data_IF_289069260427
#
_entry.id   IF_289069260427
#
_cell.length_a   1.000
_cell.length_b   1.000
_cell.length_c   1.000
_cell.angle_alpha   90.00
_cell.angle_beta   90.00
_cell.angle_gamma   90.00
#
_symmetry.space_group_name_H-M   'P 1'
#
loop_
_entity.id
_entity.type
_entity.pdbx_description
1 polymer ?
2 polymer ?
3 non-polymer ?
4 non-polymer ?
5 water ?
#
# COMPACT_ATOMS: atom_id res chain seq x y z
N UNK A 4 -29.71 -3.84 3.99
CA UNK A 4 -29.93 -5.18 4.53
C UNK A 4 -28.80 -6.12 4.14
N UNK A 5 -28.44 -6.12 2.85
CA UNK A 5 -27.36 -6.95 2.36
C UNK A 5 -27.81 -8.21 1.67
N UNK A 6 -27.21 -8.52 0.53
CA UNK A 6 -27.53 -9.72 -0.20
C UNK A 6 -26.66 -10.88 0.24
N UNK A 7 -27.22 -12.10 0.23
CA UNK A 7 -26.44 -13.28 0.62
C UNK A 7 -25.25 -13.51 -0.29
N UNK A 8 -24.04 -13.37 0.25
CA UNK A 8 -22.82 -13.56 -0.50
C UNK A 8 -21.95 -14.62 0.17
N UNK A 9 -21.11 -15.27 -0.62
CA UNK A 9 -20.30 -16.38 -0.18
C UNK A 9 -18.85 -15.92 -0.04
N UNK A 10 -18.27 -16.11 1.14
CA UNK A 10 -16.87 -15.84 1.39
C UNK A 10 -16.17 -17.16 1.69
N UNK A 11 -14.93 -17.29 1.22
CA UNK A 11 -14.18 -18.55 1.32
C UNK A 11 -12.89 -18.28 2.11
N UNK A 12 -12.90 -18.66 3.38
CA UNK A 12 -11.77 -18.47 4.27
C UNK A 12 -10.87 -19.70 4.21
N UNK A 13 -9.57 -19.49 4.04
CA UNK A 13 -8.65 -20.60 3.89
C UNK A 13 -8.39 -21.27 5.24
N UNK A 14 -7.92 -22.52 5.17
CA UNK A 14 -7.56 -23.26 6.38
C UNK A 14 -6.45 -22.53 7.11
N UNK A 15 -6.72 -22.18 8.37
CA UNK A 15 -5.76 -21.47 9.21
C UNK A 15 -5.57 -22.26 10.50
N UNK A 16 -4.32 -22.55 10.83
CA UNK A 16 -4.01 -23.31 12.03
C UNK A 16 -4.05 -22.46 13.29
N UNK A 17 -3.96 -21.13 13.14
CA UNK A 17 -4.06 -20.21 14.26
C UNK A 17 -5.48 -19.69 14.46
N UNK A 18 -6.43 -20.14 13.66
CA UNK A 18 -7.79 -19.66 13.72
C UNK A 18 -8.14 -18.78 12.53
N UNK A 19 -9.42 -18.75 12.19
CA UNK A 19 -9.86 -17.93 11.07
C UNK A 19 -9.71 -16.44 11.35
N UNK A 20 -9.89 -16.03 12.61
CA UNK A 20 -9.60 -14.67 13.01
C UNK A 20 -10.79 -13.73 13.03
N UNK A 21 -11.93 -14.22 13.52
CA UNK A 21 -13.09 -13.35 13.70
C UNK A 21 -13.91 -13.84 14.87
N UNK A 22 -14.65 -12.92 15.49
CA UNK A 22 -15.42 -13.19 16.69
C UNK A 22 -16.89 -13.37 16.35
N UNK A 23 -17.47 -14.48 16.81
CA UNK A 23 -18.89 -14.77 16.64
C UNK A 23 -19.63 -14.34 17.90
N UNK A 24 -20.69 -13.55 17.72
CA UNK A 24 -21.51 -13.08 18.83
C UNK A 24 -22.96 -13.05 18.38
N UNK A 25 -23.87 -13.16 19.35
CA UNK A 25 -25.28 -13.13 19.04
C UNK A 25 -26.16 -12.88 20.24
N UNK A 26 -27.34 -13.50 20.25
CA UNK A 26 -28.27 -13.36 21.37
C UNK A 26 -28.49 -14.71 22.04
N UNK A 43 -33.21 -15.69 14.47
CA UNK A 43 -31.97 -15.24 15.12
C UNK A 43 -30.72 -15.72 14.39
N UNK A 44 -29.84 -14.80 14.01
CA UNK A 44 -28.59 -15.12 13.33
C UNK A 44 -27.42 -14.55 14.11
N UNK A 45 -26.38 -15.36 14.30
CA UNK A 45 -25.16 -14.88 14.92
C UNK A 45 -24.43 -13.93 13.99
N UNK A 46 -23.82 -12.89 14.54
CA UNK A 46 -23.15 -11.88 13.76
C UNK A 46 -21.66 -11.83 14.10
N UNK A 47 -20.90 -11.21 13.21
CA UNK A 47 -19.47 -11.03 13.40
C UNK A 47 -19.26 -9.69 14.11
N UNK A 48 -18.77 -9.76 15.35
CA UNK A 48 -18.57 -8.55 16.15
C UNK A 48 -17.23 -7.88 15.88
N UNK A 49 -16.18 -8.66 15.60
CA UNK A 49 -14.86 -8.09 15.37
C UNK A 49 -14.07 -9.02 14.45
N UNK A 50 -13.08 -8.43 13.77
CA UNK A 50 -12.23 -9.13 12.82
C UNK A 50 -10.79 -8.74 13.10
N UNK A 51 -9.90 -9.73 13.18
CA UNK A 51 -8.48 -9.45 13.31
C UNK A 51 -7.96 -8.84 12.02
N UNK A 52 -7.34 -7.65 12.06
CA UNK A 52 -6.77 -7.08 10.84
C UNK A 52 -5.67 -7.98 10.27
N UNK A 53 -5.81 -8.33 9.00
CA UNK A 53 -4.85 -9.19 8.34
C UNK A 53 -5.07 -10.68 8.55
N UNK A 54 -5.98 -11.06 9.45
CA UNK A 54 -6.27 -12.47 9.65
C UNK A 54 -6.93 -13.10 8.44
N UNK A 55 -7.14 -14.42 8.54
CA UNK A 55 -7.67 -15.17 7.40
C UNK A 55 -9.07 -14.69 7.02
N UNK A 56 -9.89 -14.36 8.01
CA UNK A 56 -11.25 -13.89 7.71
C UNK A 56 -11.23 -12.50 7.07
N UNK A 57 -10.34 -11.62 7.55
CA UNK A 57 -10.22 -10.29 6.97
C UNK A 57 -9.86 -10.36 5.49
N UNK A 58 -8.94 -11.26 5.14
CA UNK A 58 -8.46 -11.32 3.76
C UNK A 58 -9.51 -11.88 2.81
N UNK A 59 -10.41 -12.73 3.30
CA UNK A 59 -11.42 -13.36 2.47
C UNK A 59 -12.64 -12.48 2.23
N UNK A 60 -12.72 -11.32 2.87
CA UNK A 60 -13.85 -10.41 2.69
C UNK A 60 -14.82 -10.34 3.84
N UNK A 61 -14.59 -11.10 4.91
CA UNK A 61 -15.47 -11.04 6.07
C UNK A 61 -15.28 -9.70 6.77
N UNK A 62 -16.38 -8.98 6.98
CA UNK A 62 -16.35 -7.66 7.59
C UNK A 62 -17.25 -7.63 8.82
N UNK A 63 -17.02 -6.62 9.66
CA UNK A 63 -17.80 -6.49 10.89
C UNK A 63 -19.28 -6.30 10.59
N UNK A 64 -20.12 -6.92 11.40
CA UNK A 64 -21.55 -6.83 11.24
C UNK A 64 -22.18 -7.89 10.38
N UNK A 65 -21.38 -8.77 9.78
CA UNK A 65 -21.92 -9.82 8.91
C UNK A 65 -22.73 -10.82 9.73
N UNK A 66 -23.95 -11.10 9.27
CA UNK A 66 -24.80 -12.10 9.90
C UNK A 66 -24.58 -13.45 9.21
N UNK A 67 -24.35 -14.49 10.01
CA UNK A 67 -23.96 -15.80 9.51
C UNK A 67 -25.22 -16.58 9.17
N UNK A 68 -25.45 -16.83 7.89
CA UNK A 68 -26.61 -17.55 7.40
C UNK A 68 -26.32 -19.02 7.12
N UNK A 69 -25.14 -19.32 6.59
CA UNK A 69 -24.73 -20.70 6.33
C UNK A 69 -23.27 -20.89 6.72
N UNK A 70 -22.95 -22.07 7.23
CA UNK A 70 -21.58 -22.45 7.58
C UNK A 70 -21.26 -23.73 6.81
N UNK A 71 -20.35 -23.63 5.84
CA UNK A 71 -19.99 -24.76 4.99
C UNK A 71 -21.22 -25.41 4.37
N UNK A 72 -22.12 -24.57 3.87
CA UNK A 72 -23.29 -24.97 3.08
C UNK A 72 -24.35 -25.68 3.92
N UNK A 73 -24.47 -25.36 5.21
CA UNK A 73 -25.59 -25.80 6.02
C UNK A 73 -26.23 -24.56 6.66
N UNK A 74 -27.55 -24.47 6.56
CA UNK A 74 -28.27 -23.31 7.08
C UNK A 74 -28.31 -23.36 8.60
N UNK A 75 -27.92 -22.25 9.24
CA UNK A 75 -27.81 -22.19 10.69
C UNK A 75 -28.86 -21.25 11.28
N UNK A 76 -29.96 -21.04 10.56
CA UNK A 76 -31.06 -20.25 11.09
C UNK A 76 -31.65 -20.93 12.31
N UNK A 77 -31.67 -20.21 13.44
CA UNK A 77 -32.22 -20.75 14.67
C UNK A 77 -31.27 -21.61 15.47
N UNK A 78 -30.00 -21.69 15.08
CA UNK A 78 -29.03 -22.45 15.84
C UNK A 78 -28.51 -21.64 17.01
N UNK A 79 -28.04 -22.35 18.05
CA UNK A 79 -27.48 -21.68 19.21
C UNK A 79 -26.12 -21.09 18.87
N UNK A 80 -25.62 -20.23 19.77
CA UNK A 80 -24.29 -19.66 19.58
C UNK A 80 -23.22 -20.74 19.62
N UNK A 81 -23.33 -21.69 20.55
CA UNK A 81 -22.34 -22.76 20.63
C UNK A 81 -22.35 -23.63 19.38
N UNK A 82 -23.54 -23.85 18.80
CA UNK A 82 -23.63 -24.72 17.64
C UNK A 82 -23.01 -24.07 16.41
N UNK A 83 -23.18 -22.76 16.24
CA UNK A 83 -22.54 -22.05 15.13
C UNK A 83 -21.03 -22.10 15.29
N UNK A 84 -20.54 -21.91 16.51
CA UNK A 84 -19.10 -22.01 16.76
C UNK A 84 -18.61 -23.43 16.51
N UNK A 85 -19.36 -24.43 17.00
CA UNK A 85 -18.94 -25.82 16.85
C UNK A 85 -18.93 -26.23 15.38
N UNK A 86 -19.92 -25.78 14.61
CA UNK A 86 -19.90 -26.06 13.17
C UNK A 86 -18.74 -25.38 12.48
N UNK A 87 -18.39 -24.17 12.94
CA UNK A 87 -17.26 -23.44 12.35
C UNK A 87 -15.95 -24.14 12.66
N UNK A 88 -15.79 -24.63 13.89
CA UNK A 88 -14.56 -25.24 14.36
C UNK A 88 -14.43 -26.72 13.98
N UNK A 89 -15.43 -27.29 13.32
CA UNK A 89 -15.49 -28.74 13.19
C UNK A 89 -14.47 -29.27 12.19
N UNK A 90 -14.56 -28.83 10.94
CA UNK A 90 -13.77 -29.45 9.88
C UNK A 90 -12.28 -29.25 10.02
N UNK A 91 -11.86 -28.13 10.63
CA UNK A 91 -10.45 -27.78 10.75
C UNK A 91 -9.78 -27.67 9.39
N UNK A 92 -10.58 -27.34 8.36
CA UNK A 92 -10.08 -27.03 7.04
C UNK A 92 -10.56 -25.65 6.61
N UNK A 93 -10.94 -25.49 5.35
CA UNK A 93 -11.44 -24.20 4.88
C UNK A 93 -12.82 -23.93 5.47
N UNK A 94 -13.20 -22.64 5.48
CA UNK A 94 -14.47 -22.20 6.02
C UNK A 94 -15.20 -21.41 4.93
N UNK A 95 -16.25 -22.01 4.38
CA UNK A 95 -17.11 -21.36 3.39
C UNK A 95 -18.32 -20.82 4.12
N UNK A 96 -18.46 -19.50 4.15
CA UNK A 96 -19.54 -18.83 4.87
C UNK A 96 -20.44 -18.09 3.90
N UNK A 97 -21.75 -18.16 4.16
CA UNK A 97 -22.75 -17.35 3.47
C UNK A 97 -23.23 -16.31 4.47
N UNK A 98 -22.91 -15.04 4.19
CA UNK A 98 -23.10 -13.98 5.18
C UNK A 98 -24.02 -12.90 4.60
N UNK A 99 -24.79 -12.28 5.49
CA UNK A 99 -25.57 -11.09 5.19
C UNK A 99 -24.86 -9.88 5.79
N UNK A 100 -24.41 -8.96 4.94
CA UNK A 100 -23.58 -7.84 5.38
C UNK A 100 -24.43 -6.58 5.52
N UNK A 101 -24.01 -5.72 6.45
CA UNK A 101 -24.50 -4.34 6.48
C UNK A 101 -24.00 -3.70 5.19
N UNK A 102 -24.90 -3.26 4.30
CA UNK A 102 -24.48 -2.85 2.95
C UNK A 102 -23.49 -1.70 3.00
N UNK A 103 -22.23 -1.95 2.60
CA UNK A 103 -21.15 -0.95 2.66
C UNK A 103 -20.96 -0.22 1.34
N UNK A 108 -10.99 2.92 -1.59
CA UNK A 108 -11.58 1.59 -1.56
C UNK A 108 -11.01 0.67 -2.62
N UNK A 109 -9.79 0.97 -3.07
CA UNK A 109 -9.08 0.21 -4.10
C UNK A 109 -9.81 0.20 -5.43
N UNK A 110 -10.68 1.18 -5.67
CA UNK A 110 -11.45 1.23 -6.91
C UNK A 110 -10.64 1.72 -8.10
N UNK A 111 -9.42 2.23 -7.88
CA UNK A 111 -8.58 2.72 -8.97
C UNK A 111 -7.28 1.93 -9.08
N UNK A 112 -7.20 0.76 -8.44
CA UNK A 112 -6.04 -0.08 -8.60
C UNK A 112 -6.12 -0.96 -9.83
N UNK A 113 -4.95 -1.40 -10.30
CA UNK A 113 -4.90 -2.26 -11.47
C UNK A 113 -5.16 -3.71 -11.12
N UNK A 114 -4.62 -4.19 -10.01
CA UNK A 114 -4.74 -5.58 -9.60
C UNK A 114 -6.00 -5.75 -8.76
N UNK A 115 -6.95 -6.52 -9.26
CA UNK A 115 -8.17 -6.84 -8.54
C UNK A 115 -8.10 -8.25 -7.97
N UNK A 116 -9.02 -8.53 -7.04
CA UNK A 116 -9.11 -9.86 -6.48
C UNK A 116 -9.58 -10.85 -7.53
N UNK A 117 -8.89 -11.99 -7.63
CA UNK A 117 -9.22 -12.99 -8.63
C UNK A 117 -10.50 -13.73 -8.24
N UNK A 118 -11.48 -13.72 -9.13
CA UNK A 118 -12.68 -14.52 -8.91
C UNK A 118 -12.36 -15.99 -9.10
N UNK A 119 -13.13 -16.84 -8.41
CA UNK A 119 -12.86 -18.29 -8.35
C UNK A 119 -11.47 -18.55 -7.76
N UNK A 120 -11.18 -17.87 -6.66
CA UNK A 120 -9.88 -18.00 -6.01
C UNK A 120 -9.86 -19.20 -5.08
N UNK A 121 -8.82 -20.02 -5.20
CA UNK A 121 -8.60 -21.16 -4.32
C UNK A 121 -7.13 -21.16 -3.91
N UNK A 122 -6.86 -20.84 -2.64
CA UNK A 122 -5.48 -20.73 -2.19
C UNK A 122 -4.76 -22.07 -2.24
N UNK A 123 -5.45 -23.15 -1.86
CA UNK A 123 -4.85 -24.48 -1.94
C UNK A 123 -4.47 -24.81 -3.37
N UNK A 124 -5.37 -24.55 -4.32
CA UNK A 124 -5.09 -24.79 -5.72
C UNK A 124 -3.85 -23.99 -6.16
N UNK A 125 -3.80 -22.70 -5.81
CA UNK A 125 -2.68 -21.86 -6.22
C UNK A 125 -1.38 -22.31 -5.55
N UNK A 126 -1.43 -22.60 -4.25
CA UNK A 126 -0.23 -23.04 -3.54
C UNK A 126 0.34 -24.29 -4.19
N UNK A 127 -0.51 -25.27 -4.48
CA UNK A 127 -0.04 -26.51 -5.11
C UNK A 127 0.51 -26.25 -6.50
N UNK A 128 -0.15 -25.39 -7.27
CA UNK A 128 0.35 -25.06 -8.60
C UNK A 128 1.68 -24.31 -8.51
N UNK A 129 1.82 -23.46 -7.48
CA UNK A 129 3.09 -22.75 -7.30
C UNK A 129 4.20 -23.73 -6.95
N UNK A 130 3.92 -24.67 -6.06
CA UNK A 130 4.94 -25.67 -5.71
C UNK A 130 5.32 -26.51 -6.91
N UNK A 131 4.34 -26.84 -7.76
CA UNK A 131 4.65 -27.56 -8.99
C UNK A 131 5.58 -26.74 -9.88
N UNK A 132 5.36 -25.43 -9.94
CA UNK A 132 6.22 -24.58 -10.76
C UNK A 132 7.60 -24.45 -10.16
N UNK A 133 7.70 -24.42 -8.83
CA UNK A 133 9.00 -24.36 -8.18
C UNK A 133 9.76 -25.67 -8.38
N UNK A 134 9.07 -26.79 -8.23
CA UNK A 134 9.70 -28.11 -8.38
C UNK A 134 9.90 -28.49 -9.84
N UNK A 135 9.33 -27.75 -10.78
CA UNK A 135 9.58 -28.02 -12.20
C UNK A 135 11.06 -27.84 -12.51
N UNK A 136 11.62 -28.77 -13.29
CA UNK A 136 13.03 -28.73 -13.63
C UNK A 136 13.37 -27.40 -14.29
N UNK A 137 14.24 -26.63 -13.65
CA UNK A 137 14.61 -25.31 -14.12
C UNK A 137 13.77 -24.17 -13.57
N UNK A 138 12.76 -24.47 -12.75
CA UNK A 138 11.83 -23.51 -12.17
C UNK A 138 10.96 -22.89 -13.26
N UNK A 139 9.64 -23.10 -13.15
CA UNK A 139 8.67 -22.51 -14.07
C UNK A 139 8.32 -21.11 -13.56
N UNK A 140 9.17 -20.14 -13.92
CA UNK A 140 8.94 -18.75 -13.50
C UNK A 140 7.66 -18.21 -14.11
N UNK A 141 7.31 -18.67 -15.32
CA UNK A 141 6.13 -18.14 -16.02
C UNK A 141 4.88 -18.33 -15.18
N UNK A 142 4.63 -19.58 -14.75
CA UNK A 142 3.43 -19.87 -13.98
C UNK A 142 3.43 -19.10 -12.67
N UNK A 143 4.60 -18.96 -12.04
CA UNK A 143 4.69 -18.22 -10.78
C UNK A 143 4.27 -16.77 -11.00
N UNK A 144 4.69 -16.16 -12.11
CA UNK A 144 4.29 -14.79 -12.40
C UNK A 144 2.81 -14.72 -12.75
N UNK A 145 2.33 -15.65 -13.58
CA UNK A 145 0.94 -15.63 -14.01
C UNK A 145 -0.02 -15.71 -12.83
N UNK A 146 0.35 -16.46 -11.80
CA UNK A 146 -0.50 -16.59 -10.62
C UNK A 146 -0.41 -15.36 -9.74
N UNK A 147 0.79 -15.07 -9.23
CA UNK A 147 0.93 -14.11 -8.13
C UNK A 147 0.58 -12.68 -8.57
N UNK A 148 0.93 -12.29 -9.79
CA UNK A 148 0.59 -10.96 -10.25
C UNK A 148 -0.88 -10.82 -10.65
N UNK A 149 -1.65 -11.92 -10.62
CA UNK A 149 -3.07 -11.86 -10.92
C UNK A 149 -3.90 -12.28 -9.71
N UNK A 150 -3.35 -12.08 -8.51
CA UNK A 150 -4.07 -12.20 -7.25
C UNK A 150 -3.86 -10.92 -6.45
N UNK A 151 -4.88 -10.54 -5.68
CA UNK A 151 -4.73 -9.41 -4.79
C UNK A 151 -3.73 -9.75 -3.68
N UNK A 152 -3.28 -8.71 -2.97
CA UNK A 152 -2.29 -8.93 -1.92
C UNK A 152 -2.83 -9.84 -0.82
N UNK A 153 -4.09 -9.64 -0.43
CA UNK A 153 -4.69 -10.51 0.57
C UNK A 153 -4.74 -11.95 0.09
N UNK A 154 -5.04 -12.15 -1.21
CA UNK A 154 -5.05 -13.50 -1.76
C UNK A 154 -3.67 -14.11 -1.78
N UNK A 155 -2.62 -13.30 -1.92
CA UNK A 155 -1.26 -13.83 -1.85
C UNK A 155 -0.93 -14.32 -0.45
N UNK A 156 -1.43 -13.63 0.58
CA UNK A 156 -1.21 -14.07 1.95
C UNK A 156 -1.85 -15.43 2.20
N UNK A 157 -3.08 -15.62 1.70
CA UNK A 157 -3.73 -16.92 1.83
C UNK A 157 -2.92 -18.01 1.15
N UNK A 158 -2.38 -17.72 -0.04
CA UNK A 158 -1.53 -18.68 -0.74
C UNK A 158 -0.30 -19.01 0.10
N UNK A 159 0.30 -18.00 0.71
CA UNK A 159 1.51 -18.23 1.49
C UNK A 159 1.25 -19.12 2.69
N UNK A 160 0.09 -18.94 3.35
CA UNK A 160 -0.22 -19.77 4.50
C UNK A 160 -0.49 -21.22 4.09
N UNK A 161 -1.26 -21.41 3.02
CA UNK A 161 -1.51 -22.76 2.53
C UNK A 161 -0.24 -23.41 2.00
N UNK A 162 0.66 -22.61 1.40
CA UNK A 162 1.91 -23.16 0.90
C UNK A 162 2.74 -23.71 2.05
N UNK A 163 2.92 -22.92 3.10
CA UNK A 163 3.71 -23.37 4.25
C UNK A 163 3.06 -24.56 4.93
N UNK A 164 1.73 -24.58 4.96
CA UNK A 164 1.03 -25.65 5.67
C UNK A 164 1.20 -27.00 4.96
N UNK A 165 1.36 -26.99 3.64
CA UNK A 165 1.52 -28.23 2.89
C UNK A 165 2.96 -28.61 2.63
N UNK A 166 3.88 -27.63 2.58
CA UNK A 166 5.28 -27.91 2.31
C UNK A 166 6.16 -27.86 3.55
N UNK A 167 5.67 -27.28 4.65
CA UNK A 167 6.47 -26.95 5.83
C UNK A 167 7.63 -26.02 5.49
N UNK A 168 7.51 -25.28 4.40
CA UNK A 168 8.50 -24.28 4.00
C UNK A 168 7.80 -22.97 3.74
N UNK A 169 8.43 -21.87 4.14
CA UNK A 169 7.86 -20.55 3.90
C UNK A 169 7.93 -20.22 2.42
N UNK A 170 6.83 -19.67 1.89
CA UNK A 170 6.75 -19.40 0.46
C UNK A 170 7.78 -18.37 0.03
N UNK A 171 7.95 -17.31 0.82
CA UNK A 171 8.94 -16.28 0.47
C UNK A 171 10.34 -16.87 0.43
N UNK A 172 10.69 -17.71 1.40
CA UNK A 172 12.01 -18.32 1.41
C UNK A 172 12.20 -19.28 0.25
N UNK A 173 11.14 -20.01 -0.11
CA UNK A 173 11.22 -20.92 -1.24
C UNK A 173 11.37 -20.15 -2.56
N UNK A 174 10.59 -19.08 -2.73
CA UNK A 174 10.72 -18.27 -3.93
C UNK A 174 12.04 -17.52 -3.97
N UNK A 175 12.58 -17.16 -2.80
CA UNK A 175 13.90 -16.53 -2.76
C UNK A 175 14.96 -17.44 -3.36
N UNK A 176 14.88 -18.73 -3.09
CA UNK A 176 15.88 -19.67 -3.61
C UNK A 176 15.62 -20.04 -5.06
N UNK A 177 14.36 -20.01 -5.51
CA UNK A 177 14.05 -20.42 -6.88
C UNK A 177 14.26 -19.30 -7.88
N UNK A 178 14.02 -18.05 -7.48
CA UNK A 178 14.11 -16.91 -8.39
C UNK A 178 15.40 -16.14 -8.16
N UNK A 179 15.66 -15.18 -9.05
CA UNK A 179 16.84 -14.35 -8.97
C UNK A 179 16.59 -13.08 -9.76
N UNK A 180 17.58 -12.19 -9.75
CA UNK A 180 17.51 -10.96 -10.53
C UNK A 180 16.38 -10.06 -10.09
N UNK A 181 15.92 -9.23 -11.01
CA UNK A 181 14.86 -8.27 -10.69
C UNK A 181 13.53 -8.97 -10.45
N UNK A 182 13.29 -10.12 -11.09
CA UNK A 182 12.04 -10.84 -10.88
C UNK A 182 11.89 -11.28 -9.43
N UNK A 183 12.99 -11.72 -8.81
CA UNK A 183 12.96 -12.07 -7.39
C UNK A 183 12.53 -10.88 -6.55
N UNK A 184 13.08 -9.69 -6.84
CA UNK A 184 12.70 -8.48 -6.13
C UNK A 184 11.20 -8.23 -6.22
N UNK A 185 10.64 -8.38 -7.43
CA UNK A 185 9.22 -8.09 -7.63
C UNK A 185 8.37 -9.09 -6.85
N UNK A 186 8.59 -10.38 -7.07
CA UNK A 186 7.78 -11.41 -6.43
C UNK A 186 7.83 -11.27 -4.92
N UNK A 187 9.04 -11.14 -4.35
CA UNK A 187 9.17 -11.02 -2.91
C UNK A 187 8.48 -9.77 -2.39
N UNK A 188 8.50 -8.69 -3.16
CA UNK A 188 7.78 -7.49 -2.76
C UNK A 188 6.28 -7.70 -2.73
N UNK A 189 5.75 -8.44 -3.71
CA UNK A 189 4.32 -8.68 -3.77
C UNK A 189 3.83 -9.53 -2.59
N UNK A 190 4.69 -10.40 -2.05
CA UNK A 190 4.27 -11.30 -0.99
C UNK A 190 4.09 -10.58 0.34
N UNK A 191 4.78 -9.46 0.54
CA UNK A 191 4.62 -8.68 1.75
C UNK A 191 3.31 -7.90 1.72
N UNK A 192 2.72 -7.69 2.89
CA UNK A 192 1.60 -6.78 2.99
C UNK A 192 2.07 -5.36 2.73
N UNK A 193 1.16 -4.44 2.37
CA UNK A 193 1.59 -3.07 2.08
C UNK A 193 2.45 -2.44 3.17
N UNK A 194 2.07 -2.61 4.44
CA UNK A 194 2.85 -2.04 5.54
C UNK A 194 4.19 -2.75 5.70
N UNK A 195 4.23 -4.07 5.47
CA UNK A 195 5.49 -4.79 5.57
C UNK A 195 6.43 -4.40 4.45
N UNK A 196 5.89 -4.20 3.24
CA UNK A 196 6.73 -3.82 2.11
C UNK A 196 7.31 -2.43 2.30
N UNK A 197 6.46 -1.47 2.70
CA UNK A 197 6.94 -0.11 2.95
C UNK A 197 7.97 -0.09 4.07
N UNK A 198 7.72 -0.84 5.15
CA UNK A 198 8.65 -0.86 6.26
C UNK A 198 10.00 -1.42 5.84
N UNK A 199 10.01 -2.50 5.06
CA UNK A 199 11.27 -3.10 4.63
C UNK A 199 12.00 -2.19 3.64
N UNK A 200 11.26 -1.50 2.79
CA UNK A 200 11.89 -0.56 1.86
C UNK A 200 12.50 0.63 2.62
N UNK A 201 11.79 1.13 3.64
CA UNK A 201 12.36 2.19 4.47
C UNK A 201 13.63 1.72 5.16
N UNK A 202 13.59 0.53 5.76
CA UNK A 202 14.79 -0.01 6.41
C UNK A 202 15.93 -0.17 5.42
N UNK A 203 15.63 -0.67 4.22
CA UNK A 203 16.67 -0.86 3.21
C UNK A 203 17.27 0.48 2.77
N UNK A 204 16.46 1.54 2.74
CA UNK A 204 16.94 2.84 2.30
C UNK A 204 17.82 3.52 3.34
N UNK A 205 17.76 3.09 4.61
CA UNK A 205 18.57 3.67 5.66
C UNK A 205 19.73 2.77 6.08
N UNK A 206 19.59 1.46 5.97
CA UNK A 206 20.65 0.55 6.36
C UNK A 206 21.86 0.72 5.45
N UNK A 207 23.04 0.65 6.05
CA UNK A 207 24.28 0.83 5.31
C UNK A 207 24.76 2.28 5.32
N UNK A 208 26.04 2.45 5.01
CA UNK A 208 26.66 3.77 5.00
C UNK A 208 25.88 4.73 4.11
N UNK A 209 25.53 5.88 4.65
CA UNK A 209 24.69 6.82 3.92
C UNK A 209 23.23 6.40 3.96
N UNK A 210 22.52 6.74 2.88
CA UNK A 210 21.08 6.55 2.84
C UNK A 210 20.60 6.77 1.41
N UNK A 211 19.61 5.98 0.99
CA UNK A 211 18.91 6.23 -0.27
C UNK A 211 17.83 7.27 0.02
N UNK A 212 18.22 8.54 -0.04
CA UNK A 212 17.29 9.63 0.29
C UNK A 212 16.08 9.62 -0.65
N UNK A 213 16.30 9.31 -1.93
CA UNK A 213 15.19 9.30 -2.88
C UNK A 213 14.13 8.27 -2.49
N UNK A 214 14.57 7.08 -2.06
CA UNK A 214 13.61 6.07 -1.62
C UNK A 214 12.91 6.49 -0.34
N UNK A 215 13.66 7.05 0.61
CA UNK A 215 13.06 7.52 1.85
C UNK A 215 12.04 8.62 1.60
N UNK A 216 12.39 9.57 0.73
CA UNK A 216 11.50 10.69 0.45
C UNK A 216 10.24 10.20 -0.26
N UNK A 217 10.38 9.29 -1.22
CA UNK A 217 9.24 8.82 -1.99
C UNK A 217 8.17 8.21 -1.08
N UNK A 218 8.59 7.36 -0.13
CA UNK A 218 7.63 6.70 0.74
C UNK A 218 7.04 7.68 1.74
N UNK A 219 7.91 8.42 2.43
CA UNK A 219 7.45 9.28 3.52
C UNK A 219 6.57 10.41 2.99
N UNK A 220 6.89 10.95 1.81
CA UNK A 220 6.12 12.05 1.28
C UNK A 220 4.78 11.62 0.67
N UNK A 221 4.66 10.36 0.24
CA UNK A 221 3.48 9.95 -0.51
C UNK A 221 2.45 9.18 0.31
N UNK A 222 2.82 8.66 1.48
CA UNK A 222 1.90 7.84 2.25
C UNK A 222 0.96 8.72 3.08
N UNK A 223 -0.25 8.24 3.30
CA UNK A 223 -1.26 8.96 4.05
C UNK A 223 -1.13 8.67 5.54
N UNK A 224 -1.98 9.33 6.34
CA UNK A 224 -1.97 9.12 7.79
C UNK A 224 -2.20 7.65 8.14
N UNK A 225 -3.30 7.08 7.64
CA UNK A 225 -3.63 5.70 7.97
C UNK A 225 -2.52 4.75 7.56
N UNK A 226 -1.93 4.96 6.37
CA UNK A 226 -0.85 4.10 5.92
C UNK A 226 0.38 4.24 6.83
N UNK A 227 0.74 5.49 7.16
CA UNK A 227 1.91 5.71 8.01
C UNK A 227 1.70 5.16 9.41
N UNK A 228 0.47 5.22 9.93
CA UNK A 228 0.20 4.66 11.25
C UNK A 228 0.47 3.16 11.27
N UNK A 229 0.06 2.45 10.21
CA UNK A 229 0.31 1.02 10.14
C UNK A 229 1.78 0.72 9.85
N UNK A 230 2.44 1.60 9.09
CA UNK A 230 3.87 1.42 8.83
C UNK A 230 4.66 1.54 10.12
N UNK A 231 4.37 2.56 10.92
CA UNK A 231 5.06 2.74 12.19
C UNK A 231 4.88 1.53 13.10
N UNK A 232 3.66 0.99 13.16
CA UNK A 232 3.42 -0.17 14.00
C UNK A 232 4.15 -1.40 13.48
N UNK A 233 4.12 -1.61 12.17
CA UNK A 233 4.74 -2.80 11.59
C UNK A 233 6.26 -2.70 11.63
N UNK A 234 6.79 -1.49 11.41
CA UNK A 234 8.23 -1.27 11.52
C UNK A 234 8.73 -1.65 12.90
N UNK A 235 8.02 -1.21 13.94
CA UNK A 235 8.39 -1.52 15.31
C UNK A 235 8.37 -3.03 15.57
N UNK A 236 7.39 -3.73 15.01
CA UNK A 236 7.31 -5.18 15.23
C UNK A 236 8.37 -5.93 14.44
N UNK A 237 8.67 -5.49 13.22
CA UNK A 237 9.64 -6.20 12.38
C UNK A 237 11.06 -6.00 12.88
N UNK A 238 11.41 -4.78 13.31
CA UNK A 238 12.80 -4.45 13.60
C UNK A 238 13.05 -4.07 15.05
N UNK A 239 12.03 -4.08 15.91
CA UNK A 239 12.19 -3.83 17.34
C UNK A 239 12.79 -2.45 17.62
N UNK A 240 12.38 -1.46 16.84
CA UNK A 240 12.79 -0.09 17.07
C UNK A 240 11.82 0.83 16.34
N UNK A 241 11.71 2.06 16.83
CA UNK A 241 10.82 3.04 16.20
C UNK A 241 11.40 3.51 14.87
N UNK A 242 10.53 3.62 13.87
CA UNK A 242 10.97 4.16 12.58
C UNK A 242 11.54 5.55 12.73
N UNK A 243 10.92 6.39 13.56
CA UNK A 243 11.42 7.74 13.79
C UNK A 243 12.85 7.74 14.29
N UNK A 244 13.22 6.74 15.09
CA UNK A 244 14.58 6.69 15.63
C UNK A 244 15.60 6.35 14.54
N UNK A 245 15.21 5.56 13.55
CA UNK A 245 16.12 5.26 12.45
C UNK A 245 16.23 6.43 11.48
N UNK A 246 15.15 7.19 11.28
CA UNK A 246 15.22 8.38 10.45
C UNK A 246 16.18 9.39 11.05
N UNK A 247 16.14 9.56 12.38
CA UNK A 247 17.06 10.48 13.05
C UNK A 247 18.50 10.03 12.86
N UNK A 248 18.76 8.73 12.99
CA UNK A 248 20.13 8.23 12.91
C UNK A 248 20.75 8.47 11.55
N UNK A 249 19.94 8.51 10.49
CA UNK A 249 20.44 8.53 9.13
C UNK A 249 20.22 9.86 8.41
N UNK A 250 19.65 10.86 9.07
CA UNK A 250 19.41 12.17 8.48
C UNK A 250 19.83 13.26 9.45
N UNK A 251 19.87 14.50 8.96
CA UNK A 251 20.28 15.62 9.79
C UNK A 251 19.69 16.90 9.22
N UNK A 252 19.81 17.99 9.98
CA UNK A 252 19.39 19.29 9.53
C UNK A 252 17.89 19.40 9.38
N UNK A 253 17.46 20.34 8.53
CA UNK A 253 16.04 20.52 8.26
C UNK A 253 15.45 19.36 7.50
N UNK A 254 16.27 18.60 6.76
CA UNK A 254 15.78 17.39 6.10
C UNK A 254 15.27 16.39 7.11
N UNK A 255 16.03 16.19 8.20
CA UNK A 255 15.59 15.30 9.27
C UNK A 255 14.28 15.81 9.88
N UNK A 256 14.20 17.12 10.15
CA UNK A 256 13.01 17.69 10.76
C UNK A 256 11.77 17.46 9.90
N UNK A 257 11.93 17.57 8.58
CA UNK A 257 10.80 17.37 7.68
C UNK A 257 10.39 15.91 7.61
N UNK A 258 11.37 15.01 7.46
CA UNK A 258 11.05 13.58 7.39
C UNK A 258 10.42 13.09 8.68
N UNK A 259 10.96 13.52 9.83
CA UNK A 259 10.40 13.11 11.12
C UNK A 259 8.96 13.59 11.26
N UNK A 260 8.67 14.82 10.83
CA UNK A 260 7.32 15.36 10.95
C UNK A 260 6.34 14.61 10.06
N UNK A 261 6.74 14.37 8.80
CA UNK A 261 5.87 13.64 7.88
C UNK A 261 5.65 12.20 8.35
N UNK A 262 6.71 11.56 8.85
CA UNK A 262 6.62 10.14 9.23
C UNK A 262 5.67 9.89 10.39
N UNK A 263 5.39 10.91 11.20
CA UNK A 263 4.44 10.72 12.30
C UNK A 263 3.04 10.42 11.81
N UNK A 264 2.70 10.83 10.59
CA UNK A 264 1.37 10.58 10.06
C UNK A 264 0.27 11.16 10.91
N UNK A 265 0.45 12.37 11.43
CA UNK A 265 -0.56 13.05 12.22
C UNK A 265 -1.05 14.32 11.53
N UNK A 266 -1.07 14.30 10.20
CA UNK A 266 -1.61 15.42 9.45
C UNK A 266 -3.09 15.61 9.78
N UNK A 267 -3.53 16.87 9.79
CA UNK A 267 -4.94 17.16 10.02
C UNK A 267 -5.80 16.45 8.99
N UNK A 268 -6.91 15.88 9.45
CA UNK A 268 -7.81 15.16 8.57
C UNK A 268 -8.64 16.14 7.75
N UNK A 269 -9.10 15.66 6.59
CA UNK A 269 -9.91 16.48 5.70
C UNK A 269 -11.20 16.88 6.39
N UNK A 270 -11.40 18.18 6.58
CA UNK A 270 -12.57 18.68 7.28
C UNK A 270 -13.72 19.03 6.37
N UNK A 271 -14.90 19.18 6.98
CA UNK A 271 -16.09 19.54 6.23
C UNK A 271 -16.10 21.01 5.86
N UNK A 272 -15.51 21.87 6.69
CA UNK A 272 -15.49 23.31 6.45
C UNK A 272 -14.20 23.70 5.78
N UNK A 273 -14.29 24.55 4.77
CA UNK A 273 -13.13 25.13 4.12
C UNK A 273 -12.79 26.41 4.87
N UNK A 274 -11.56 26.48 5.41
CA UNK A 274 -11.13 27.63 6.20
C UNK A 274 -10.45 28.62 5.25
N UNK A 275 -11.29 29.45 4.60
CA UNK A 275 -10.76 30.40 3.62
C UNK A 275 -9.79 31.38 4.26
N UNK A 276 -10.06 31.80 5.50
CA UNK A 276 -9.15 32.72 6.17
C UNK A 276 -7.80 32.08 6.44
N UNK A 277 -7.79 30.81 6.84
CA UNK A 277 -6.53 30.13 7.10
C UNK A 277 -5.78 29.86 5.81
N UNK A 278 -6.51 29.55 4.73
CA UNK A 278 -5.88 29.37 3.42
C UNK A 278 -5.07 30.60 3.04
N UNK A 279 -5.64 31.79 3.26
CA UNK A 279 -4.95 33.02 2.91
C UNK A 279 -3.76 33.27 3.83
N UNK A 280 -3.95 33.09 5.14
CA UNK A 280 -2.85 33.31 6.06
C UNK A 280 -1.73 32.31 5.85
N UNK A 281 -2.08 31.05 5.55
CA UNK A 281 -1.05 30.06 5.23
C UNK A 281 -0.28 30.46 3.97
N UNK A 282 -0.97 31.03 2.99
CA UNK A 282 -0.30 31.41 1.74
C UNK A 282 0.61 32.61 1.95
N UNK A 283 0.20 33.57 2.79
CA UNK A 283 1.07 34.69 3.11
C UNK A 283 2.31 34.23 3.84
N UNK A 284 2.15 33.32 4.81
CA UNK A 284 3.29 32.86 5.60
C UNK A 284 4.31 32.15 4.73
N UNK A 285 3.85 31.31 3.80
CA UNK A 285 4.78 30.63 2.89
C UNK A 285 5.57 31.64 2.06
N UNK A 286 4.90 32.70 1.60
CA UNK A 286 5.58 33.74 0.83
C UNK A 286 6.56 34.51 1.71
N UNK A 287 6.07 35.03 2.85
CA UNK A 287 6.92 35.78 3.76
C UNK A 287 8.14 34.98 4.21
N UNK A 288 7.98 33.66 4.36
CA UNK A 288 9.08 32.84 4.84
C UNK A 288 10.09 32.49 3.75
N UNK A 289 9.78 32.75 2.49
CA UNK A 289 10.64 32.33 1.41
C UNK A 289 10.98 33.38 0.39
N UNK A 290 10.16 33.50 -0.65
CA UNK A 290 10.50 34.35 -1.80
C UNK A 290 10.60 35.81 -1.39
N UNK A 291 9.72 36.25 -0.48
CA UNK A 291 9.68 37.67 -0.13
C UNK A 291 10.96 38.13 0.57
N UNK A 292 11.67 37.21 1.22
CA UNK A 292 12.78 37.55 2.07
C UNK A 292 14.07 36.92 1.56
N UNK A 293 15.20 37.41 2.08
CA UNK A 293 16.48 36.77 1.83
C UNK A 293 16.60 35.51 2.67
N UNK A 294 17.05 34.42 2.05
CA UNK A 294 17.07 33.19 2.80
C UNK A 294 15.67 32.60 2.90
N UNK A 295 15.54 31.62 3.80
CA UNK A 295 14.27 30.93 3.99
C UNK A 295 14.05 30.63 5.46
N UNK A 296 12.79 30.78 5.91
CA UNK A 296 12.36 30.26 7.21
C UNK A 296 11.86 28.84 6.98
N UNK A 297 12.80 27.90 7.00
CA UNK A 297 12.47 26.51 6.70
C UNK A 297 11.45 25.91 7.67
N UNK A 298 11.55 26.09 8.99
CA UNK A 298 10.54 25.51 9.87
C UNK A 298 9.13 25.97 9.59
N UNK A 299 8.95 27.20 9.12
CA UNK A 299 7.60 27.66 8.77
C UNK A 299 7.03 26.88 7.60
N UNK A 300 7.86 26.62 6.58
CA UNK A 300 7.43 25.77 5.48
C UNK A 300 7.06 24.38 5.97
N UNK A 301 7.87 23.82 6.88
CA UNK A 301 7.63 22.47 7.36
C UNK A 301 6.33 22.40 8.15
N UNK A 302 6.07 23.38 9.01
CA UNK A 302 4.87 23.37 9.82
C UNK A 302 3.61 23.36 8.97
N UNK A 303 3.55 24.25 7.97
CA UNK A 303 2.35 24.38 7.16
C UNK A 303 2.15 23.15 6.28
N UNK A 304 3.22 22.65 5.66
CA UNK A 304 3.07 21.59 4.68
C UNK A 304 2.91 20.21 5.30
N UNK A 305 3.22 20.03 6.59
CA UNK A 305 3.05 18.74 7.23
C UNK A 305 1.83 18.67 8.13
N UNK A 306 1.27 19.80 8.56
CA UNK A 306 0.18 19.79 9.53
C UNK A 306 -1.19 20.00 8.91
N UNK A 307 -1.29 20.78 7.83
CA UNK A 307 -2.59 21.06 7.22
C UNK A 307 -3.07 19.89 6.39
N UNK A 308 -4.39 19.76 6.29
CA UNK A 308 -4.98 18.70 5.47
C UNK A 308 -4.61 18.89 4.01
N UNK A 309 -4.60 17.78 3.26
CA UNK A 309 -4.23 17.85 1.84
C UNK A 309 -5.17 18.73 1.04
N UNK A 310 -6.50 18.62 1.15
CA UNK A 310 -7.36 19.56 0.42
C UNK A 310 -7.10 21.01 0.79
N UNK A 311 -6.78 21.28 2.06
CA UNK A 311 -6.45 22.64 2.48
C UNK A 311 -5.20 23.12 1.76
N UNK A 312 -4.13 22.31 1.76
CA UNK A 312 -2.88 22.73 1.16
C UNK A 312 -2.99 22.90 -0.35
N UNK A 313 -3.90 22.16 -0.99
CA UNK A 313 -4.13 22.36 -2.42
C UNK A 313 -4.61 23.78 -2.70
N UNK A 314 -5.58 24.26 -1.92
CA UNK A 314 -6.07 25.62 -2.11
C UNK A 314 -5.05 26.65 -1.62
N UNK A 315 -4.26 26.32 -0.61
CA UNK A 315 -3.18 27.21 -0.18
C UNK A 315 -2.20 27.43 -1.31
N UNK A 316 -1.87 26.36 -2.05
CA UNK A 316 -0.88 26.49 -3.12
C UNK A 316 -1.41 27.38 -4.25
N UNK A 317 -2.72 27.30 -4.53
CA UNK A 317 -3.29 28.18 -5.55
C UNK A 317 -3.35 29.62 -5.07
N UNK A 318 -3.76 29.83 -3.81
CA UNK A 318 -3.76 31.16 -3.23
C UNK A 318 -2.35 31.72 -3.11
N UNK A 319 -1.36 30.83 -2.95
CA UNK A 319 0.02 31.28 -2.89
C UNK A 319 0.45 31.98 -4.17
N UNK A 320 -0.08 31.53 -5.32
CA UNK A 320 0.23 32.17 -6.59
C UNK A 320 -0.29 33.60 -6.66
N UNK A 321 -1.22 33.97 -5.79
CA UNK A 321 -1.72 35.34 -5.75
C UNK A 321 -0.72 36.30 -5.12
N UNK A 322 0.17 35.81 -4.26
CA UNK A 322 1.18 36.65 -3.61
C UNK A 322 2.55 36.56 -4.26
N UNK A 323 2.93 35.38 -4.76
CA UNK A 323 4.27 35.11 -5.27
C UNK A 323 4.28 35.12 -6.79
N UNK A 324 5.37 35.61 -7.40
CA UNK A 324 5.48 35.51 -8.86
C UNK A 324 5.77 34.09 -9.34
N UNK A 325 6.18 33.20 -8.46
CA UNK A 325 6.47 31.81 -8.80
C UNK A 325 5.54 30.90 -8.01
N UNK A 326 5.18 29.76 -8.62
CA UNK A 326 4.32 28.82 -7.93
C UNK A 326 5.13 28.09 -6.85
N UNK A 327 4.48 27.17 -6.13
CA UNK A 327 5.11 26.55 -4.98
C UNK A 327 6.33 25.74 -5.38
N UNK A 328 6.23 24.97 -6.48
CA UNK A 328 7.35 24.15 -6.91
C UNK A 328 8.53 25.02 -7.34
N UNK A 329 8.27 26.05 -8.15
CA UNK A 329 9.35 26.93 -8.58
C UNK A 329 9.98 27.67 -7.40
N UNK A 330 9.15 28.08 -6.43
CA UNK A 330 9.68 28.74 -5.24
C UNK A 330 10.64 27.81 -4.49
N UNK A 331 10.31 26.53 -4.40
CA UNK A 331 11.17 25.57 -3.73
C UNK A 331 12.52 25.48 -4.42
N UNK A 332 12.51 25.43 -5.75
CA UNK A 332 13.76 25.32 -6.50
C UNK A 332 14.66 26.53 -6.27
N UNK A 333 14.07 27.70 -6.03
CA UNK A 333 14.87 28.90 -5.84
C UNK A 333 15.35 29.06 -4.40
N UNK A 334 14.60 28.54 -3.43
CA UNK A 334 14.90 28.79 -2.03
C UNK A 334 15.84 27.76 -1.42
N UNK A 335 15.62 26.47 -1.69
CA UNK A 335 16.32 25.40 -1.00
C UNK A 335 16.99 24.48 -2.01
N UNK A 336 17.95 23.70 -1.52
CA UNK A 336 18.76 22.82 -2.36
C UNK A 336 18.91 21.46 -1.68
N UNK A 337 19.55 20.53 -2.37
CA UNK A 337 19.93 19.25 -1.79
C UNK A 337 18.75 18.34 -1.50
N UNK A 338 18.90 17.57 -0.42
CA UNK A 338 17.85 16.62 -0.03
C UNK A 338 16.59 17.35 0.40
N UNK A 339 16.73 18.50 1.06
CA UNK A 339 15.58 19.27 1.49
C UNK A 339 14.75 19.73 0.30
N UNK A 340 15.39 20.21 -0.75
CA UNK A 340 14.68 20.59 -1.97
C UNK A 340 13.96 19.39 -2.57
N UNK A 341 14.66 18.26 -2.67
CA UNK A 341 14.03 17.05 -3.18
C UNK A 341 12.82 16.68 -2.36
N UNK A 342 12.92 16.77 -1.04
CA UNK A 342 11.81 16.39 -0.17
C UNK A 342 10.62 17.32 -0.34
N UNK A 343 10.86 18.63 -0.42
CA UNK A 343 9.77 19.57 -0.62
C UNK A 343 9.13 19.40 -1.99
N UNK A 344 9.95 19.22 -3.04
CA UNK A 344 9.40 19.03 -4.38
C UNK A 344 8.55 17.77 -4.46
N UNK A 345 9.00 16.69 -3.80
CA UNK A 345 8.21 15.45 -3.79
C UNK A 345 6.91 15.64 -3.00
N UNK A 346 6.98 16.32 -1.86
CA UNK A 346 5.80 16.50 -1.02
C UNK A 346 4.73 17.32 -1.73
N UNK A 347 5.13 18.47 -2.29
CA UNK A 347 4.17 19.33 -2.98
C UNK A 347 3.54 18.59 -4.16
N UNK A 348 4.35 17.82 -4.89
CA UNK A 348 3.80 17.00 -5.97
C UNK A 348 2.76 16.03 -5.44
N UNK A 349 3.04 15.37 -4.31
CA UNK A 349 2.09 14.41 -3.76
C UNK A 349 0.80 15.08 -3.28
N UNK A 350 0.90 16.31 -2.78
CA UNK A 350 -0.30 17.04 -2.36
C UNK A 350 -1.10 17.49 -3.57
N UNK A 351 -0.42 17.93 -4.63
CA UNK A 351 -1.11 18.50 -5.78
C UNK A 351 -1.75 17.43 -6.65
N UNK A 352 -1.01 16.38 -6.98
CA UNK A 352 -1.50 15.33 -7.89
C UNK A 352 -0.59 14.11 -7.70
N UNK A 353 -0.99 13.22 -6.80
CA UNK A 353 -0.16 12.07 -6.47
C UNK A 353 -0.05 11.07 -7.62
N UNK A 354 -1.14 10.74 -8.35
CA UNK A 354 -0.97 9.87 -9.53
C UNK A 354 0.00 10.44 -10.55
N UNK A 355 -0.06 11.75 -10.79
CA UNK A 355 0.90 12.38 -11.70
C UNK A 355 2.30 12.32 -11.12
N UNK A 356 2.43 12.44 -9.80
CA UNK A 356 3.74 12.31 -9.16
C UNK A 356 4.37 10.95 -9.46
N UNK A 357 3.60 9.88 -9.29
CA UNK A 357 4.13 8.55 -9.54
C UNK A 357 4.38 8.33 -11.04
N UNK A 358 3.52 8.91 -11.89
CA UNK A 358 3.75 8.80 -13.33
C UNK A 358 5.08 9.42 -13.72
N UNK A 359 5.43 10.57 -13.13
CA UNK A 359 6.69 11.21 -13.46
C UNK A 359 7.88 10.42 -12.92
N UNK A 360 7.74 9.82 -11.74
CA UNK A 360 8.81 8.98 -11.23
C UNK A 360 9.00 7.74 -12.08
N UNK A 361 7.89 7.16 -12.56
CA UNK A 361 8.00 6.01 -13.46
C UNK A 361 8.72 6.40 -14.75
N UNK A 362 8.35 7.53 -15.33
CA UNK A 362 9.03 8.00 -16.54
C UNK A 362 10.51 8.23 -16.28
N UNK A 363 10.83 8.88 -15.15
CA UNK A 363 12.23 9.14 -14.83
C UNK A 363 13.03 7.86 -14.65
N UNK A 364 12.39 6.80 -14.13
CA UNK A 364 13.13 5.57 -13.87
C UNK A 364 13.45 4.80 -15.15
N UNK A 365 12.81 5.15 -16.27
CA UNK A 365 13.00 4.43 -17.52
C UNK A 365 13.51 5.29 -18.66
N UNK A 366 13.41 6.62 -18.57
CA UNK A 366 13.62 7.47 -19.74
C UNK A 366 15.04 7.34 -20.29
N UNK A 367 16.03 7.27 -19.41
CA UNK A 367 17.43 7.31 -19.81
C UNK A 367 18.08 5.95 -19.91
N UNK A 368 19.41 5.95 -19.84
CA UNK A 368 20.18 4.72 -19.95
C UNK A 368 19.79 3.75 -18.84
N UNK A 369 19.62 2.48 -19.22
CA UNK A 369 19.28 1.46 -18.26
C UNK A 369 17.94 1.74 -17.59
N UNK A 370 17.83 1.28 -16.35
CA UNK A 370 16.58 1.38 -15.60
C UNK A 370 16.90 1.56 -14.12
N UNK A 371 16.16 2.44 -13.46
CA UNK A 371 16.17 2.52 -12.00
C UNK A 371 15.15 1.51 -11.50
N UNK A 372 15.54 0.23 -11.55
CA UNK A 372 14.63 -0.87 -11.29
C UNK A 372 14.02 -0.77 -9.89
N UNK A 373 14.84 -0.40 -8.90
CA UNK A 373 14.35 -0.31 -7.53
C UNK A 373 13.13 0.62 -7.43
N UNK A 374 13.16 1.73 -8.17
CA UNK A 374 12.04 2.67 -8.14
C UNK A 374 10.87 2.13 -8.94
N UNK A 375 11.15 1.62 -10.15
CA UNK A 375 10.10 1.05 -10.99
C UNK A 375 9.34 -0.06 -10.25
N UNK A 376 10.08 -0.99 -9.65
CA UNK A 376 9.44 -2.12 -8.97
C UNK A 376 8.59 -1.64 -7.80
N UNK A 377 9.15 -0.75 -6.97
CA UNK A 377 8.45 -0.32 -5.76
C UNK A 377 7.14 0.39 -6.09
N UNK A 378 7.13 1.20 -7.15
CA UNK A 378 5.90 1.89 -7.52
C UNK A 378 4.88 0.90 -8.08
N UNK A 379 5.31 0.00 -8.97
CA UNK A 379 4.38 -0.95 -9.55
C UNK A 379 3.80 -1.89 -8.49
N UNK A 380 4.56 -2.20 -7.44
CA UNK A 380 4.07 -3.07 -6.39
C UNK A 380 3.15 -2.32 -5.44
N UNK A 381 3.60 -1.17 -4.95
CA UNK A 381 2.88 -0.46 -3.90
C UNK A 381 1.64 0.27 -4.40
N UNK A 382 1.57 0.61 -5.69
CA UNK A 382 0.42 1.33 -6.23
C UNK A 382 -0.50 0.45 -7.06
N UNK A 383 -0.23 -0.86 -7.13
CA UNK A 383 -1.03 -1.74 -7.97
C UNK A 383 -2.48 -1.84 -7.50
N UNK A 384 -2.72 -1.72 -6.20
CA UNK A 384 -4.06 -1.84 -5.64
C UNK A 384 -4.54 -0.53 -5.04
N UNK A 385 -3.94 0.59 -5.42
CA UNK A 385 -4.32 1.90 -4.88
C UNK A 385 -4.83 2.79 -6.00
N UNK A 386 -3.93 3.29 -6.86
CA UNK A 386 -4.32 4.28 -7.86
C UNK A 386 -3.60 4.07 -9.19
N UNK A 387 -3.24 2.83 -9.52
CA UNK A 387 -2.50 2.58 -10.75
C UNK A 387 -3.27 3.02 -11.99
N UNK A 388 -4.60 2.93 -11.96
CA UNK A 388 -5.39 3.35 -13.12
C UNK A 388 -5.27 4.86 -13.35
N UNK A 389 -5.21 5.64 -12.27
CA UNK A 389 -4.99 7.07 -12.41
C UNK A 389 -3.56 7.37 -12.84
N UNK A 390 -2.60 6.59 -12.34
CA UNK A 390 -1.22 6.74 -12.77
C UNK A 390 -1.11 6.54 -14.28
N UNK A 391 -1.74 5.49 -14.79
CA UNK A 391 -1.70 5.22 -16.22
C UNK A 391 -2.36 6.33 -17.02
N UNK A 392 -3.45 6.91 -16.49
CA UNK A 392 -4.15 7.97 -17.21
C UNK A 392 -3.30 9.23 -17.30
N UNK A 393 -2.68 9.62 -16.17
CA UNK A 393 -1.78 10.78 -16.19
C UNK A 393 -0.56 10.53 -17.05
N UNK A 394 -0.07 9.29 -17.07
CA UNK A 394 1.11 8.96 -17.86
C UNK A 394 0.83 9.07 -19.35
N UNK A 395 -0.24 8.42 -19.82
CA UNK A 395 -0.57 8.46 -21.24
C UNK A 395 -0.86 9.88 -21.70
N UNK A 396 -1.55 10.65 -20.87
CA UNK A 396 -1.89 12.02 -21.23
C UNK A 396 -0.63 12.87 -21.39
N UNK A 397 0.33 12.71 -20.49
CA UNK A 397 1.51 13.58 -20.49
C UNK A 397 2.55 13.12 -21.50
N UNK A 398 2.77 11.82 -21.64
CA UNK A 398 3.88 11.32 -22.44
C UNK A 398 3.47 10.77 -23.79
N UNK A 399 2.17 10.67 -24.08
CA UNK A 399 1.70 10.29 -25.40
C UNK A 399 1.58 8.80 -25.63
N UNK A 400 2.42 7.99 -24.98
CA UNK A 400 2.31 6.55 -25.02
C UNK A 400 2.08 6.02 -23.61
N UNK A 401 1.71 4.74 -23.54
CA UNK A 401 1.25 4.14 -22.30
C UNK A 401 2.43 3.78 -21.40
N UNK A 402 2.14 3.69 -20.09
CA UNK A 402 3.10 3.12 -19.16
C UNK A 402 3.49 1.72 -19.57
N UNK A 403 2.50 0.93 -20.03
CA UNK A 403 2.73 -0.41 -20.58
C UNK A 403 3.84 -0.39 -21.63
N UNK A 404 3.79 0.60 -22.53
CA UNK A 404 4.76 0.68 -23.62
C UNK A 404 6.17 0.89 -23.09
N UNK A 405 6.33 1.79 -22.11
CA UNK A 405 7.67 2.08 -21.61
C UNK A 405 8.25 0.91 -20.84
N UNK A 406 7.41 0.21 -20.06
CA UNK A 406 7.86 -1.00 -19.37
C UNK A 406 8.34 -2.03 -20.38
N UNK A 407 7.61 -2.20 -21.49
CA UNK A 407 8.00 -3.14 -22.52
C UNK A 407 9.36 -2.79 -23.11
N UNK A 408 9.62 -1.51 -23.34
CA UNK A 408 10.86 -1.09 -23.98
C UNK A 408 12.05 -1.07 -23.03
N UNK A 409 11.81 -1.07 -21.72
CA UNK A 409 12.90 -0.96 -20.76
C UNK A 409 13.23 -2.27 -20.04
N UNK A 410 12.30 -3.21 -19.96
CA UNK A 410 12.49 -4.46 -19.23
C UNK A 410 12.17 -5.65 -20.13
N UNK A 411 12.79 -6.79 -19.84
CA UNK A 411 12.65 -7.99 -20.64
C UNK A 411 12.31 -9.19 -19.74
N UNK A 412 11.97 -10.29 -20.39
CA UNK A 412 11.79 -11.58 -19.72
C UNK A 412 10.54 -11.63 -18.85
N UNK A 413 10.58 -12.60 -17.92
CA UNK A 413 9.49 -12.75 -16.96
C UNK A 413 9.39 -11.54 -16.04
N UNK A 414 10.52 -10.87 -15.78
CA UNK A 414 10.50 -9.63 -15.01
C UNK A 414 9.63 -8.58 -15.69
N UNK A 415 9.79 -8.42 -17.00
CA UNK A 415 8.92 -7.50 -17.75
C UNK A 415 7.46 -7.92 -17.63
N UNK A 416 7.18 -9.21 -17.75
CA UNK A 416 5.80 -9.69 -17.77
C UNK A 416 5.10 -9.40 -16.44
N UNK A 417 5.80 -9.63 -15.33
CA UNK A 417 5.21 -9.34 -14.02
C UNK A 417 4.86 -7.86 -13.88
N UNK A 418 5.74 -6.97 -14.36
CA UNK A 418 5.45 -5.54 -14.30
C UNK A 418 4.28 -5.18 -15.19
N UNK A 419 4.15 -5.85 -16.35
CA UNK A 419 3.02 -5.56 -17.23
C UNK A 419 1.71 -6.02 -16.60
N UNK A 420 1.72 -7.10 -15.84
CA UNK A 420 0.51 -7.52 -15.14
C UNK A 420 0.16 -6.55 -14.01
N UNK A 421 1.18 -6.04 -13.30
CA UNK A 421 0.93 -5.01 -12.31
C UNK A 421 0.41 -3.72 -12.95
N UNK A 422 0.82 -3.44 -14.19
CA UNK A 422 0.29 -2.29 -14.90
C UNK A 422 -1.20 -2.46 -15.18
N UNK A 423 -1.59 -3.62 -15.68
CA UNK A 423 -2.98 -3.96 -15.89
C UNK A 423 -3.44 -3.98 -17.33
N UNK A 424 -2.69 -3.38 -18.24
CA UNK A 424 -3.09 -3.33 -19.62
C UNK A 424 -2.49 -2.14 -20.33
N UNK A 425 -2.86 -1.99 -21.60
CA UNK A 425 -2.36 -0.91 -22.42
C UNK A 425 -3.22 0.34 -22.25
N UNK A 426 -2.58 1.50 -22.42
CA UNK A 426 -3.19 2.80 -22.13
C UNK A 426 -3.67 2.86 -20.68
N UNK B 9 -24.63 -11.40 26.36
CA UNK B 9 -24.50 -11.86 24.98
C UNK B 9 -23.28 -12.75 24.78
N UNK B 10 -23.49 -14.00 24.37
CA UNK B 10 -22.36 -14.93 24.19
C UNK B 10 -21.49 -14.50 23.02
N UNK B 11 -20.17 -14.61 23.21
CA UNK B 11 -19.22 -14.35 22.15
C UNK B 11 -18.03 -15.30 22.29
N UNK B 12 -17.39 -15.58 21.16
CA UNK B 12 -16.25 -16.49 21.14
C UNK B 12 -15.46 -16.23 19.86
N UNK B 13 -14.14 -16.33 19.95
CA UNK B 13 -13.27 -16.16 18.80
C UNK B 13 -13.03 -17.51 18.12
N UNK B 14 -13.10 -17.51 16.78
CA UNK B 14 -12.92 -18.73 16.01
C UNK B 14 -11.86 -18.51 14.93
X LIG C 1 13.54 -21.39 -15.70
X LIG D 1 17.76 -15.98 -5.33
X LIG E 1 23.39 4.64 7.28
X LIG F 1 14.22 33.72 0.02
X LIG G 1 15.78 3.10 -20.04
X LIG H 1 0.91 13.52 0.87
X LIG H 1 1.18 12.31 0.22
X LIG H 1 0.76 13.19 2.37
X LIG H 1 1.17 14.24 3.17
X LIG H 1 -0.74 12.86 2.57
X LIG H 1 -0.97 12.83 3.94
X LIG I 1 -6.78 22.29 8.33
X LIG I 1 -5.82 21.54 7.66
X LIG I 1 -8.09 22.17 7.51
X LIG I 1 -8.72 20.94 7.71
X LIG I 1 -8.97 23.36 8.00
X LIG I 1 -10.23 23.17 7.45
#
# INVERSE_FOLDING_TARGET
GSHMGGPRVVRIVKSESGYGFNVRGQVSEGGQLRSINGELYAPLQHVSAVLPGGAADRAGVRKGDRILEVNHVNVEGATHKQVVDLIRAGEKELILTVLSVPPHEADGSAYGSVKAYTNFDAERDALNIETAIKTKGVDEVTIVNILTNRSNEQRQDIAFAYQRRTKKELASALKSALSGHLETVILGLLKTPAQYDASELKASMKGLGTDEDSLIEIICSRTNQELQEINRVYKEMYKTDLEKDIISDTSGDFRKLMVALAKGRRAEDGSVIDYELIDQDARDLYDAGVKRKGTDVPKWISIMTERSVPHLQKVFDRYKSYSPYDMLESIRKEVKGDLENAFLNLVQCIQNKPLYFADRLYDSMKGKGTRDKVLIRIMVSRSEVDMLKIRSEFKRKYGKSLYYYIQQDTKGDYQKALLYLCGGDD
TDDSKPPLPPDEWV
CA CA
CA CA
CA CA
CA CA
CA CA
GOL C1 O1 C2 O2 C3 O3
GOL C1 O1 C2 O2 C3 O3
#
